data_IF_208809464220
#
_entry.id   IF_208809464220
#
_cell.length_a   1.000
_cell.length_b   1.000
_cell.length_c   1.000
_cell.angle_alpha   90.00
_cell.angle_beta   90.00
_cell.angle_gamma   90.00
#
_symmetry.space_group_name_H-M   'P 1'
#
loop_
_entity.id
_entity.type
_entity.pdbx_description
1 polymer ?
#
# COMPACT_ATOMS: atom_id res chain seq x y z
N UNK A 1 20.78 -14.35 -8.75
CA UNK A 1 21.15 -13.26 -8.85
C UNK A 1 20.39 -11.96 -9.54
N UNK A 2 19.77 -11.04 -9.26
CA UNK A 2 19.07 -10.22 -9.90
C UNK A 2 19.72 -9.41 -10.51
N UNK A 3 19.49 -8.49 -11.56
CA UNK A 3 20.10 -7.55 -11.99
C UNK A 3 19.88 -6.44 -10.83
N UNK A 4 20.98 -5.90 -11.06
CA UNK A 4 21.41 -4.83 -9.51
C UNK A 4 19.66 -3.61 -10.26
N UNK A 5 19.74 -3.57 -11.15
CA UNK A 5 18.77 -2.23 -11.43
C UNK A 5 17.40 -2.49 -10.99
N UNK A 6 17.02 -3.90 -11.36
CA UNK A 6 15.93 -4.81 -11.40
C UNK A 6 15.65 -4.44 -9.44
N UNK A 7 16.86 -5.25 -9.22
CA UNK A 7 16.53 -4.81 -7.24
C UNK A 7 16.21 -3.85 -6.70
N UNK A 8 16.95 -2.78 -7.12
CA UNK A 8 16.45 -1.51 -6.94
C UNK A 8 14.88 -0.99 -7.52
N UNK A 9 14.72 -1.14 -8.49
CA UNK A 9 13.10 -0.89 -8.49
C UNK A 9 12.09 -1.78 -7.85
N UNK A 10 12.35 -3.30 -7.93
CA UNK A 10 11.63 -4.28 -6.58
C UNK A 10 11.18 -4.00 -5.19
N UNK A 11 12.78 -2.88 -5.06
CA UNK A 11 12.88 -2.53 -3.62
C UNK A 11 11.78 -1.31 -3.66
N UNK A 12 12.10 -0.49 -4.48
CA UNK A 12 11.08 0.60 -4.53
C UNK A 12 10.01 0.31 -4.70
N UNK A 13 9.12 -0.98 -5.00
CA UNK A 13 8.04 -1.17 -5.54
C UNK A 13 7.61 -1.49 -4.06
N UNK A 14 8.41 -2.47 -3.33
CA UNK A 14 8.10 -2.83 -1.88
C UNK A 14 7.62 -1.43 -0.97
N UNK A 15 8.62 -0.53 -0.98
CA UNK A 15 8.32 0.45 -0.17
C UNK A 15 6.76 1.36 -0.85
N UNK A 16 6.54 1.56 -1.97
CA UNK A 16 5.14 1.90 -2.32
C UNK A 16 4.23 1.05 -1.90
N UNK A 17 4.07 -0.53 -1.72
CA UNK A 17 2.94 -1.73 -1.40
C UNK A 17 2.80 -1.52 -0.04
N UNK A 18 3.89 -0.77 0.97
CA UNK A 18 3.83 -0.96 2.28
C UNK A 18 2.95 0.57 2.90
N UNK A 19 3.63 1.12 2.08
CA UNK A 19 2.68 2.13 1.83
C UNK A 19 1.22 2.70 1.46
N UNK A 20 0.94 1.77 1.00
CA UNK A 20 -0.30 1.59 0.17
C UNK A 20 -1.29 0.86 0.99
N UNK A 21 -0.84 -0.18 1.47
CA UNK A 21 -1.16 -0.53 3.06
C UNK A 21 -1.48 0.20 3.84
N UNK A 22 -0.58 0.77 4.64
CA UNK A 22 -0.39 1.49 5.59
C UNK A 22 -1.59 3.11 4.96
N UNK A 23 -1.89 3.13 3.89
CA UNK A 23 -2.86 4.44 3.46
C UNK A 23 -4.17 4.11 3.74
N UNK A 24 -4.37 2.53 3.21
CA UNK A 24 -5.60 2.04 3.31
C UNK A 24 -6.29 1.90 4.79
N UNK A 25 -5.19 1.64 6.13
CA UNK A 25 -5.73 1.19 7.09
C UNK A 25 -6.39 2.76 7.53
N UNK A 26 -5.48 3.83 7.12
CA UNK A 26 -5.94 5.26 7.68
C UNK A 26 -7.34 5.80 6.82
N UNK A 27 -7.46 4.95 5.63
CA UNK A 27 -8.88 5.50 5.39
C UNK A 27 -9.51 4.55 6.12
N UNK A 28 -9.95 3.25 5.99
CA UNK A 28 -10.77 2.64 7.26
C UNK A 28 -11.01 3.34 8.10
N UNK A 29 -9.95 3.10 8.91
CA UNK A 29 -10.10 4.11 10.43
C UNK A 29 -10.65 5.48 10.37
N UNK A 30 -10.54 6.41 9.27
CA UNK A 30 -11.15 7.63 8.84
C UNK A 30 -12.76 7.05 8.35
N UNK A 31 -12.99 5.87 7.73
CA UNK A 31 -14.31 5.99 7.28
C UNK A 31 -15.02 4.90 8.14
N UNK A 32 -15.03 4.08 9.35
CA UNK A 32 -15.21 3.70 10.44
C UNK A 32 -15.96 5.24 11.79
N UNK A 33 -15.05 6.08 11.89
CA UNK A 33 -15.47 7.54 12.27
C UNK A 33 -16.15 7.94 11.68
N UNK A 34 -16.57 8.16 10.39
CA UNK A 34 -17.56 8.63 9.19
C UNK A 34 -19.10 7.79 9.63
N UNK A 35 -18.60 6.87 9.99
CA UNK A 35 -20.31 6.22 9.79
C UNK A 35 -20.40 5.09 8.74
N UNK A 36 -19.21 4.67 7.86
CA UNK A 36 -19.33 4.27 6.17
C UNK A 36 -18.69 3.13 6.60
N UNK A 37 -19.09 2.07 7.77
CA UNK A 37 -18.81 0.78 8.01
C UNK A 37 -18.41 -0.24 6.53
N UNK A 38 -19.18 -0.37 5.84
CA UNK A 38 -18.99 -1.21 4.63
C UNK A 38 -17.78 -0.29 3.75
N UNK A 39 -17.52 0.79 3.76
CA UNK A 39 -15.96 1.34 3.23
C UNK A 39 -15.45 0.91 4.02
N UNK A 40 -15.14 1.03 5.42
CA UNK A 40 -14.00 0.69 6.63
C UNK A 40 -13.63 -0.63 6.35
N UNK A 41 -14.68 -1.97 5.94
CA UNK A 41 -14.41 -3.18 5.86
C UNK A 41 -13.88 -3.07 4.45
N UNK A 42 -14.18 -2.84 3.55
CA UNK A 42 -13.52 -2.80 1.75
C UNK A 42 -12.02 -2.39 2.34
N UNK A 43 -11.59 -1.18 3.26
CA UNK A 43 -10.62 -0.66 2.90
C UNK A 43 -9.71 -1.40 3.65
N UNK A 44 -10.16 -2.23 5.10
CA UNK A 44 -8.94 -2.98 5.49
C UNK A 44 -9.10 -4.38 5.06
N UNK A 45 -9.83 -4.77 3.81
CA UNK A 45 -9.48 -5.63 2.67
C UNK A 45 -8.53 -5.31 2.08
N UNK A 46 -8.71 -4.08 1.18
CA UNK A 46 -7.64 -3.42 0.66
C UNK A 46 -5.86 -3.25 0.82
N UNK A 47 -5.78 -2.90 2.71
CA UNK A 47 -5.10 -2.82 3.12
C UNK A 47 -4.22 -4.46 3.32
N UNK A 48 -5.13 -5.46 3.38
CA UNK A 48 -4.57 -6.46 3.50
C UNK A 48 -3.87 -7.16 1.87
N UNK A 49 -4.78 -6.46 1.20
CA UNK A 49 -4.52 -7.25 -0.05
C UNK A 49 -2.74 -6.29 -0.87
N UNK A 50 -2.58 -5.59 -0.33
CA UNK A 50 -1.71 -4.48 -0.35
C UNK A 50 0.02 -5.39 0.05
N UNK A 51 -0.68 -5.30 1.85
CA UNK A 51 0.41 -5.87 2.45
C UNK A 51 0.75 -7.60 1.58
N UNK A 52 -0.29 -8.42 1.17
CA UNK A 52 -0.05 -9.49 0.45
C UNK A 52 0.99 -9.35 -0.62
N UNK A 53 0.85 -7.91 -1.43
CA UNK A 53 2.11 -7.46 -2.96
C UNK A 53 3.30 -7.47 -2.34
N UNK A 54 3.52 -6.38 -1.03
CA UNK A 54 4.38 -6.32 -0.63
C UNK A 54 5.02 -8.00 -0.41
N UNK A 55 4.20 -8.56 0.51
CA UNK A 55 5.08 -9.59 0.64
C UNK A 55 5.49 -10.78 -0.44
N UNK A 56 4.99 -10.86 -1.69
CA UNK A 56 4.77 -11.30 -2.27
C UNK A 56 6.50 -11.06 -3.18
N UNK A 57 6.50 -9.41 -3.31
CA UNK A 57 7.92 -8.87 -3.89
C UNK A 57 8.77 -9.18 -2.60
N UNK A 58 8.87 -9.10 -1.44
CA UNK A 58 10.02 -9.18 -0.93
C UNK A 58 10.70 -10.49 -0.83
N UNK A 59 9.52 -11.64 -0.93
CA UNK A 59 10.17 -13.21 -1.34
C UNK A 59 10.53 -13.60 -2.35
N UNK A 60 10.41 -12.67 -3.73
CA UNK A 60 10.58 -12.91 -4.89
C UNK A 60 12.35 -12.44 -4.86
N UNK A 61 12.48 -11.19 -4.11
CA UNK A 61 13.36 -10.88 -4.25
C UNK A 61 14.77 -11.39 -3.31
N UNK A 62 14.54 -12.11 -2.39
CA UNK A 62 15.08 -13.33 -1.38
C UNK A 62 15.78 -14.32 -2.32
N UNK A 63 14.58 -14.56 -3.23
CA UNK A 63 14.57 -16.16 -3.47
C UNK A 63 15.35 -16.35 -5.11
N UNK A 64 15.79 -14.99 -5.21
CA UNK A 64 16.56 -14.62 -6.61
C UNK A 64 18.33 -14.11 -6.29
N UNK A 65 18.53 -14.39 -5.31
CA UNK A 65 19.60 -13.55 -4.53
C UNK A 65 19.91 -12.31 -4.59
N UNK A 66 19.06 -11.52 -4.30
CA UNK A 66 18.92 -10.08 -3.79
C UNK A 66 18.78 -10.06 -2.54
N UNK A 67 18.39 -8.48 -1.98
CA UNK A 67 18.44 -8.39 -0.62
C UNK A 67 17.06 -7.36 -0.72
N UNK A 68 15.81 -7.86 -0.13
CA UNK A 68 14.43 -7.00 0.35
C UNK A 68 14.80 -5.81 1.26
N UNK A 69 14.84 -4.94 0.93
CA UNK A 69 15.17 -3.46 2.05
C UNK A 69 13.38 -3.00 2.47
N UNK A 70 13.46 -3.22 3.39
CA UNK A 70 11.73 -2.85 4.10
C UNK A 70 12.13 -0.90 4.73
N UNK A 71 11.85 -0.01 3.84
CA UNK A 71 12.34 1.18 4.49
C UNK A 71 11.31 1.76 6.00
N UNK A 72 11.58 2.71 6.30
CA UNK A 72 10.44 3.80 7.37
C UNK A 72 9.67 3.51 5.96
N UNK A 73 8.31 4.13 6.88
CA UNK A 73 6.93 4.26 6.44
C UNK A 73 6.64 5.96 6.69
N UNK A 74 6.49 6.87 6.04
CA UNK A 74 5.93 8.19 6.07
C UNK A 74 4.41 8.01 6.77
N UNK A 75 3.90 9.02 7.84
CA UNK A 75 2.63 8.48 8.63
C UNK A 75 1.30 8.88 7.35
N UNK A 76 0.65 8.49 6.74
CA UNK A 76 -0.33 8.72 6.01
C UNK A 76 -1.38 9.30 6.45
N UNK A 77 -2.23 10.41 5.69
CA UNK A 77 -2.98 11.67 5.92
C UNK A 77 -4.34 10.92 7.02
N UNK A 78 -4.32 11.53 7.52
CA UNK A 78 -5.71 11.05 8.79
C UNK A 78 -7.36 11.58 8.04
N UNK A 79 -7.15 12.37 7.35
CA UNK A 79 -8.94 12.88 6.52
C UNK A 79 -8.66 13.13 5.79
N UNK A 80 -9.69 12.55 4.84
CA UNK A 80 -9.77 12.53 3.14
C UNK A 80 -10.92 12.91 2.74
N UNK A 81 -11.64 14.38 3.78
CA UNK A 81 -12.82 15.03 3.27
C UNK A 81 -14.13 14.07 3.21
N UNK A 82 -14.85 14.07 2.10
CA UNK A 82 -15.88 13.29 1.92
C UNK A 82 -15.52 11.88 1.56
N UNK A 83 -16.69 10.81 0.98
CA UNK A 83 -16.35 9.68 0.36
C UNK A 83 -16.41 10.13 -1.10
N UNK A 84 -16.49 11.04 -1.83
CA UNK A 84 -16.48 10.94 -2.86
C UNK A 84 -14.68 10.90 -3.35
N UNK A 85 -14.09 12.41 -2.38
CA UNK A 85 -12.91 12.86 -2.45
C UNK A 85 -12.06 11.47 -2.40
N UNK A 86 -12.59 10.56 -1.20
CA UNK A 86 -11.63 9.95 -0.37
C UNK A 86 -11.71 8.69 -1.68
N UNK A 87 -12.58 8.00 -2.67
CA UNK A 87 -12.58 6.90 -3.40
C UNK A 87 -11.34 7.76 -4.86
N UNK A 88 -11.82 8.88 -5.13
CA UNK A 88 -11.34 9.49 -5.82
C UNK A 88 -9.61 9.39 -5.59
N UNK A 89 -9.28 9.27 -4.50
CA UNK A 89 -7.71 9.40 -3.56
C UNK A 89 -7.24 7.84 -4.04
N UNK A 90 -8.46 7.09 -3.33
CA UNK A 90 -8.16 5.67 -3.71
C UNK A 90 -7.64 5.49 -5.23
N UNK A 91 -8.52 6.00 -6.22
CA UNK A 91 -8.24 5.46 -7.80
C UNK A 91 -6.91 6.20 -8.25
N UNK A 92 -6.42 7.65 -8.08
CA UNK A 92 -5.43 7.98 -7.82
C UNK A 92 -4.14 7.50 -7.80
N UNK A 93 -4.46 6.58 -6.35
CA UNK A 93 -2.96 5.85 -5.65
C UNK A 93 -2.99 4.70 -6.75
N UNK A 94 -4.05 3.62 -7.20
CA UNK A 94 -3.91 2.49 -7.69
C UNK A 94 -3.57 3.03 -9.50
N UNK A 95 -3.46 4.02 -9.56
CA UNK A 95 -3.03 4.41 -11.16
C UNK A 95 -1.47 5.03 -10.83
N UNK A 96 -1.18 5.49 -9.49
CA UNK A 96 0.70 5.49 -9.10
C UNK A 96 1.39 4.45 -9.54
N UNK A 97 0.79 3.40 -8.69
CA UNK A 97 1.04 2.18 -8.20
C UNK A 97 1.25 1.00 -9.16
N UNK A 98 0.04 1.10 -10.26
CA UNK A 98 -0.07 -0.04 -11.48
C UNK A 98 0.12 -0.09 -12.73
#
# INVERSE_FOLDING_TARGET
MLPKKVEVILNLQIEREDYSSQLYLSMASWAANKGFEGVSNWLYAQAEEERIHLLKLIKYVNERDGVAVIPGIDTPPADFGDIYEAFKKVLEHERFIS
#
